data_IF_491066385012
#
_entry.id   IF_491066385012
#
_cell.length_a   1.000
_cell.length_b   1.000
_cell.length_c   1.000
_cell.angle_alpha   90.00
_cell.angle_beta   90.00
_cell.angle_gamma   90.00
#
_symmetry.space_group_name_H-M   'P 1'
#
loop_
_entity.id
_entity.type
_entity.pdbx_description
1 polymer ?
#
# COMPACT_ATOMS: atom_id res chain seq x y z
N UNK A 1 -5.80 13.02 -11.68
CA UNK A 1 -6.21 12.11 -10.28
C UNK A 1 -5.09 11.06 -10.44
N UNK A 2 -4.38 10.63 -9.18
CA UNK A 2 -3.06 9.99 -8.66
C UNK A 2 -3.50 8.87 -8.48
N UNK A 3 -3.08 7.72 -9.77
CA UNK A 3 -2.90 6.10 -10.29
C UNK A 3 -2.23 5.53 -9.26
N UNK A 4 -2.89 5.15 -8.29
CA UNK A 4 -1.39 4.13 -7.21
C UNK A 4 -1.07 3.21 -8.26
N UNK A 5 -0.28 2.26 -8.46
CA UNK A 5 0.13 1.60 -9.19
C UNK A 5 1.39 0.62 -8.84
N UNK A 6 1.60 -0.26 -8.85
CA UNK A 6 3.06 -1.47 -8.70
C UNK A 6 4.26 -0.61 -8.36
N UNK A 7 5.02 0.41 -9.15
CA UNK A 7 5.84 1.23 -9.86
C UNK A 7 5.66 1.97 -7.99
N UNK A 8 4.54 2.47 -7.66
CA UNK A 8 3.83 3.33 -6.60
C UNK A 8 5.26 3.24 -5.79
N UNK A 9 5.86 3.89 -4.18
CA UNK A 9 6.89 3.78 -3.60
C UNK A 9 5.76 3.22 -2.13
N UNK A 10 5.82 2.71 -1.76
CA UNK A 10 5.08 2.28 -0.11
C UNK A 10 5.34 3.37 0.61
N UNK A 11 6.24 4.04 0.80
CA UNK A 11 6.28 5.25 1.84
C UNK A 11 5.56 6.40 0.98
N UNK A 12 5.26 6.46 -0.24
CA UNK A 12 4.67 7.71 -0.86
C UNK A 12 2.90 7.54 -0.98
N UNK A 13 2.83 6.15 -0.53
CA UNK A 13 1.41 6.33 -0.49
C UNK A 13 1.20 6.22 1.04
N UNK A 14 2.05 5.95 1.76
CA UNK A 14 1.67 6.45 3.47
C UNK A 14 1.65 7.61 3.55
N UNK A 15 2.47 8.31 2.92
CA UNK A 15 2.50 9.93 3.24
C UNK A 15 1.36 10.41 2.35
N UNK A 16 0.96 10.10 1.18
CA UNK A 16 0.06 11.00 0.49
C UNK A 16 -1.73 10.52 1.04
N UNK A 17 -1.78 9.20 1.18
CA UNK A 17 -3.13 8.87 1.89
C UNK A 17 -2.89 7.65 3.06
N UNK A 18 -2.75 8.52 4.43
CA UNK A 18 -2.86 7.61 5.58
C UNK A 18 -3.92 6.60 6.27
N UNK A 19 -4.80 7.27 5.48
CA UNK A 19 -5.84 6.30 5.50
C UNK A 19 -6.05 4.70 5.06
N UNK A 20 -4.82 4.42 3.73
CA UNK A 20 -4.03 3.31 3.77
C UNK A 20 -3.23 2.67 4.34
N UNK A 21 -2.88 3.21 5.72
CA UNK A 21 -1.84 2.23 6.50
C UNK A 21 -2.65 0.81 6.80
N UNK A 22 -3.74 0.81 7.15
CA UNK A 22 -4.58 -0.68 7.92
C UNK A 22 -4.14 -1.79 6.60
N UNK A 23 -4.75 -1.35 5.14
CA UNK A 23 -4.32 -2.52 4.20
C UNK A 23 -2.79 -2.63 4.31
N UNK A 24 -1.66 -1.57 4.05
CA UNK A 24 0.02 -1.67 3.98
C UNK A 24 -0.08 -2.43 5.41
N UNK A 25 0.08 -2.32 6.55
CA UNK A 25 -0.12 -3.38 7.50
C UNK A 25 -0.61 -5.01 7.45
N UNK A 26 -1.85 -5.11 6.51
CA UNK A 26 -2.30 -5.98 6.34
C UNK A 26 -1.66 -6.93 5.05
N UNK A 27 -1.02 -6.36 4.12
CA UNK A 27 -0.66 -7.08 3.50
C UNK A 27 1.07 -7.12 3.46
N UNK A 28 1.64 -6.35 4.13
CA UNK A 28 3.33 -6.00 4.36
C UNK A 28 3.53 -6.27 5.54
N UNK A 29 2.62 -6.79 6.91
CA UNK A 29 2.69 -6.96 8.21
C UNK A 29 3.98 -7.12 8.39
N UNK A 30 4.81 -8.03 7.68
CA UNK A 30 6.25 -8.78 8.05
C UNK A 30 7.29 -7.64 8.36
N UNK A 31 7.02 -6.86 7.46
CA UNK A 31 8.24 -5.41 7.56
C UNK A 31 7.74 -4.48 8.80
N UNK A 32 7.04 -4.66 9.61
CA UNK A 32 6.19 -4.18 10.65
C UNK A 32 6.99 -4.76 11.97
N UNK A 33 6.65 -6.01 11.84
CA UNK A 33 6.98 -7.31 12.62
C UNK A 33 8.31 -7.24 13.40
N UNK A 34 8.87 -7.23 11.80
CA UNK A 34 10.60 -7.21 11.95
C UNK A 34 11.43 -6.03 12.32
N UNK A 35 10.27 -4.85 12.47
CA UNK A 35 11.24 -3.39 12.45
C UNK A 35 12.06 -2.99 11.05
N UNK A 36 11.67 -3.27 9.66
CA UNK A 36 12.52 -3.27 8.91
C UNK A 36 11.32 -1.92 7.92
N UNK A 37 10.30 -1.31 8.58
CA UNK A 37 9.60 -0.50 7.70
C UNK A 37 10.71 0.65 7.38
N UNK A 38 11.47 0.97 8.22
CA UNK A 38 11.48 2.09 8.16
C UNK A 38 13.39 2.26 7.29
N UNK A 39 13.63 1.01 6.55
CA UNK A 39 14.53 0.74 6.28
C UNK A 39 14.49 -0.07 4.91
N UNK A 40 13.50 -1.04 4.76
CA UNK A 40 13.21 -1.51 3.76
C UNK A 40 11.82 -0.90 2.78
N UNK A 41 10.93 -1.04 3.95
CA UNK A 41 9.46 -0.74 3.27
C UNK A 41 9.65 0.59 2.67
N UNK A 42 10.04 1.81 3.24
CA UNK A 42 10.18 2.73 2.83
C UNK A 42 10.93 2.86 1.40
N UNK A 43 11.74 2.29 0.89
CA UNK A 43 12.49 1.94 -0.16
C UNK A 43 11.85 1.48 -1.62
N UNK A 44 10.75 0.25 -0.99
CA UNK A 44 10.26 -0.50 -2.11
C UNK A 44 9.03 0.36 -2.57
N UNK A 45 9.32 -0.32 -4.01
CA UNK A 45 7.99 -0.43 -4.78
C UNK A 45 7.51 -1.12 -4.17
N UNK A 46 5.04 -0.90 -4.51
CA UNK A 46 4.18 -2.19 -3.98
C UNK A 46 5.12 -3.29 -4.65
N UNK A 47 5.52 -3.60 -6.17
CA UNK A 47 5.69 -4.42 -6.54
C UNK A 47 7.05 -5.21 -6.03
N UNK A 48 7.86 -4.52 -5.49
CA UNK A 48 9.20 -5.29 -4.82
C UNK A 48 9.05 -5.55 -3.36
N UNK A 49 7.97 -4.99 -2.79
CA UNK A 49 7.28 -5.43 -1.19
C UNK A 49 6.54 -6.83 -1.55
N UNK A 50 5.92 -6.78 -2.69
CA UNK A 50 5.12 -7.87 -2.92
C UNK A 50 6.20 -9.34 -3.49
N UNK A 51 7.05 -9.25 -4.54
CA UNK A 51 8.30 -9.80 -4.68
C UNK A 51 8.76 -10.77 -3.46
N UNK A 52 9.21 -9.42 -2.22
CA UNK A 52 10.20 -10.02 -1.12
C UNK A 52 9.34 -10.80 -0.44
N UNK A 53 7.93 -11.09 -0.58
CA UNK A 53 7.00 -11.35 0.48
C UNK A 53 6.62 -12.79 -0.36
N UNK A 54 7.17 -12.87 -1.46
CA UNK A 54 6.35 -13.53 -2.90
C UNK A 54 4.45 -13.93 -2.53
N UNK A 55 3.91 -12.78 -2.50
CA UNK A 55 2.68 -12.39 -2.62
C UNK A 55 1.98 -12.95 -3.82
N UNK A 56 1.10 -13.75 -4.06
CA UNK A 56 0.37 -14.30 -5.38
C UNK A 56 -0.60 -13.29 -5.88
N UNK A 57 -0.39 -13.48 -7.27
CA UNK A 57 -1.00 -12.46 -7.85
C UNK A 57 -2.47 -11.81 -7.66
N UNK A 58 -3.19 -12.98 -6.65
CA UNK A 58 -4.58 -12.44 -7.05
C UNK A 58 -5.03 -11.84 -5.67
N UNK A 59 -3.72 -11.92 -4.76
CA UNK A 59 -3.70 -11.26 -3.08
C UNK A 59 -3.20 -9.94 -3.57
N UNK A 60 -2.32 -9.66 -4.92
CA UNK A 60 -2.19 -8.34 -5.18
C UNK A 60 -3.37 -7.11 -6.11
N UNK A 61 -3.89 -8.19 -6.32
CA UNK A 61 -5.14 -7.48 -6.96
C UNK A 61 -6.22 -6.85 -5.61
N UNK A 62 -6.61 -8.08 -4.98
CA UNK A 62 -7.25 -7.46 -3.70
C UNK A 62 -6.67 -6.47 -2.98
N UNK A 63 -5.63 -6.48 -2.87
CA UNK A 63 -4.73 -4.92 -2.38
C UNK A 63 -5.27 -3.88 -3.28
N UNK A 64 -4.84 -4.15 -4.39
CA UNK A 64 -4.92 -2.94 -5.37
C UNK A 64 -6.62 -2.60 -5.29
N UNK A 65 -7.11 -3.54 -5.05
CA UNK A 65 -9.02 -3.24 -5.12
C UNK A 65 -9.09 -2.70 -3.44
N UNK A 66 -9.05 -3.29 -2.39
CA UNK A 66 -8.85 -2.13 -1.15
C UNK A 66 -8.13 -1.00 -1.24
N UNK A 67 -6.96 -0.62 -1.84
CA UNK A 67 -6.76 0.70 -2.17
C UNK A 67 -7.27 1.62 -2.33
N UNK A 68 -7.62 0.77 -3.71
CA UNK A 68 -8.88 2.13 -5.03
C UNK A 68 -9.80 2.00 -4.00
N UNK A 69 -10.45 1.57 -3.21
CA UNK A 69 -12.19 1.62 -2.46
C UNK A 69 -11.71 2.40 -1.29
N UNK A 70 -10.51 2.78 -0.61
CA UNK A 70 -10.32 3.58 0.84
C UNK A 70 -10.57 4.94 -0.38
N UNK A 71 -9.70 5.12 -1.05
CA UNK A 71 -9.21 6.57 -2.20
C UNK A 71 -10.48 6.79 -2.98
N UNK A 72 -11.12 5.94 -3.22
CA UNK A 72 -12.80 6.43 -3.89
C UNK A 72 -13.72 7.05 -2.83
N UNK A 73 -13.61 6.41 -0.95
CA UNK A 73 -14.29 6.63 0.20
C UNK A 73 -13.74 8.07 -0.01
N UNK A 74 -12.39 8.21 0.24
CA UNK A 74 -11.77 10.15 0.15
C UNK A 74 -12.28 10.92 -0.39
N UNK A 75 -12.76 10.83 -1.76
CA UNK A 75 -13.16 12.08 -2.67
C UNK A 75 -14.62 12.01 -2.40
N UNK A 76 -15.26 11.12 -1.62
CA UNK A 76 -16.77 11.50 -1.36
C UNK A 76 -16.88 12.35 -0.29
N UNK A 77 -16.01 11.87 0.38
CA UNK A 77 -16.30 12.37 2.36
C UNK A 77 -15.59 13.83 1.93
N UNK A 78 -14.99 14.30 1.10
CA UNK A 78 -14.42 15.67 0.71
C UNK A 78 -15.01 16.48 0.17
N UNK A 79 -16.37 16.33 -0.59
CA UNK A 79 -17.46 16.75 -1.43
C UNK A 79 -18.75 17.74 -0.69
N UNK A 80 -18.53 17.65 0.98
CA UNK A 80 -19.29 18.36 1.61
C UNK A 80 -18.84 19.45 2.07
#
# INVERSE_FOLDING_TARGET
MLRVTEETKVFHLLEQFPETEEVIKKYFSYFYEHRLEDIALKRLSIKGAFNVLEIPEEKQKEFFEEINNILSKDIISNSY
#
